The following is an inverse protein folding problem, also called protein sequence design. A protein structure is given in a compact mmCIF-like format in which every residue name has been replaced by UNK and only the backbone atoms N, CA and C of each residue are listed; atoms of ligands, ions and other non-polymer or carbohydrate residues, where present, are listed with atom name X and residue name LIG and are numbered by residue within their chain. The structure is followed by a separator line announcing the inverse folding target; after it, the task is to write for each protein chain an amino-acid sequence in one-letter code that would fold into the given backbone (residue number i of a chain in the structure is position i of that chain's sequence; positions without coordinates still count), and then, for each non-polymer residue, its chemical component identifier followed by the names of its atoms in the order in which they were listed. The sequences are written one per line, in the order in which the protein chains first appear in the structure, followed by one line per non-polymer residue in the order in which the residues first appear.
data_IF_079899410948
#
_entry.id   IF_079899410948
#
_cell.length_a   1.000
_cell.length_b   1.000
_cell.length_c   1.000
_cell.angle_alpha   90.00
_cell.angle_beta   90.00
_cell.angle_gamma   90.00
#
_symmetry.space_group_name_H-M   'P 1'
#
loop_
_entity.id
_entity.type
_entity.pdbx_description
1 polymer ?
#
# COMPACT_ATOMS: atom_id res chain seq x y z
N UNK A 1 -3.74 -35.92 2.56
CA UNK A 1 -3.98 -34.60 3.16
C UNK A 1 -4.82 -34.21 1.67
N UNK A 2 -5.78 -34.08 1.86
CA UNK A 2 -6.47 -32.49 0.36
C UNK A 2 -5.86 -31.79 0.40
N UNK A 3 -4.62 -30.94 -0.37
CA UNK A 3 -4.89 -29.62 -0.13
C UNK A 3 -5.70 -28.56 -0.72
N UNK A 4 -6.11 -27.92 0.21
CA UNK A 4 -7.46 -27.03 0.07
C UNK A 4 -6.63 -25.88 -0.63
N UNK A 5 -6.67 -25.54 -1.72
CA UNK A 5 -6.00 -24.30 -2.54
C UNK A 5 -6.26 -22.86 -1.90
N UNK A 6 -5.43 -22.48 -1.24
CA UNK A 6 -5.74 -20.89 -0.26
C UNK A 6 -5.55 -19.90 -1.52
N UNK A 7 -6.98 -19.29 -1.64
CA UNK A 7 -7.20 -18.02 -2.52
C UNK A 7 -6.17 -17.04 -3.04
N UNK A 8 -5.57 -17.33 -3.97
CA UNK A 8 -4.39 -16.34 -4.40
C UNK A 8 -4.62 -14.85 -3.93
N UNK A 9 -4.02 -14.06 -3.12
CA UNK A 9 -4.16 -12.74 -3.22
C UNK A 9 -3.85 -12.04 -4.12
N UNK A 10 -4.50 -10.86 -4.41
CA UNK A 10 -4.13 -9.66 -5.92
C UNK A 10 -3.54 -8.63 -5.35
N UNK A 11 -2.48 -7.64 -5.26
CA UNK A 11 -2.45 -6.10 -4.76
C UNK A 11 -3.42 -5.64 -5.52
N UNK A 12 -4.15 -4.86 -4.71
CA UNK A 12 -5.22 -3.77 -4.42
C UNK A 12 -4.35 -2.41 -5.70
N UNK A 13 -5.62 -1.68 -6.56
CA UNK A 13 -5.04 -0.92 -6.84
C UNK A 13 -3.81 0.05 -6.11
N UNK A 14 -4.04 0.38 -4.80
CA UNK A 14 -3.75 1.39 -3.59
C UNK A 14 -2.08 0.55 -3.29
N UNK A 15 -1.83 -0.80 -3.50
CA UNK A 15 -0.69 -1.41 -3.37
C UNK A 15 0.09 -1.24 -4.67
N UNK A 16 -0.62 -1.21 -6.17
CA UNK A 16 0.05 -0.93 -7.24
C UNK A 16 0.63 0.45 -7.44
N UNK A 17 -0.32 1.64 -6.72
CA UNK A 17 0.38 2.48 -6.33
C UNK A 17 1.35 3.18 -5.88
N UNK A 18 1.24 2.60 -4.37
CA UNK A 18 2.57 2.51 -3.50
C UNK A 18 3.63 1.56 -4.18
N UNK A 19 3.84 0.26 -4.84
CA UNK A 19 4.62 -0.06 -5.81
C UNK A 19 5.49 0.85 -6.63
N UNK A 20 4.79 1.34 -7.69
CA UNK A 20 5.21 2.58 -8.40
C UNK A 20 6.05 3.09 -7.52
N UNK A 21 5.37 4.35 -6.65
CA UNK A 21 6.69 5.04 -5.95
C UNK A 21 7.73 4.29 -5.35
N UNK A 22 7.34 2.92 -5.00
CA UNK A 22 8.72 2.55 -4.75
C UNK A 22 9.90 2.29 -5.74
N UNK A 23 9.00 1.69 -7.13
CA UNK A 23 9.96 1.89 -8.05
C UNK A 23 10.93 2.67 -8.64
N UNK A 24 9.87 3.98 -8.26
CA UNK A 24 10.49 5.44 -9.02
C UNK A 24 11.57 6.13 -8.13
N UNK A 25 11.34 5.53 -6.82
CA UNK A 25 12.34 5.79 -5.77
C UNK A 25 13.89 4.52 -5.90
N UNK A 26 13.77 3.74 -5.98
CA UNK A 26 15.06 3.03 -6.92
C UNK A 26 15.02 1.88 -5.87
N UNK A 27 13.76 1.43 -5.62
CA UNK A 27 13.83 -0.16 -4.63
C UNK A 27 13.00 -1.00 -5.69
N UNK A 28 14.06 -1.92 -5.60
CA UNK A 28 13.33 -3.31 -5.58
C UNK A 28 12.94 -4.14 -5.46
N UNK A 29 11.55 -4.34 -5.98
CA UNK A 29 10.35 -5.34 -4.88
C UNK A 29 9.76 -5.92 -5.55
N UNK A 30 9.35 -6.94 -4.48
CA UNK A 30 8.19 -8.01 -5.16
C UNK A 30 6.78 -7.95 -4.25
N UNK A 31 5.65 -7.50 -5.45
CA UNK A 31 4.24 -7.38 -4.82
C UNK A 31 3.90 -9.09 -4.42
N UNK A 32 2.87 -8.81 -2.91
CA UNK A 32 2.10 -9.63 -2.76
C UNK A 32 2.53 -11.14 -2.74
N UNK A 33 3.29 -11.82 -1.86
CA UNK A 33 3.35 -13.11 -1.70
C UNK A 33 3.32 -13.75 -0.32
N UNK A 34 3.22 -14.80 -0.11
CA UNK A 34 3.20 -15.64 0.80
C UNK A 34 4.48 -16.54 1.59
N UNK A 35 4.28 -15.52 3.11
CA UNK A 35 5.26 -16.05 3.71
C UNK A 35 4.61 -16.75 5.34
N UNK A 36 4.74 -18.34 5.14
CA UNK A 36 3.75 -18.62 6.18
C UNK A 36 2.52 -18.79 5.90
N UNK A 37 1.70 -18.42 6.91
CA UNK A 37 0.39 -18.30 7.06
C UNK A 37 -0.08 -16.47 6.42
N UNK A 38 1.00 -15.83 6.13
CA UNK A 38 1.01 -14.36 6.60
C UNK A 38 0.92 -14.08 4.86
N UNK A 39 0.32 -13.22 4.60
CA UNK A 39 0.70 -12.14 3.25
C UNK A 39 1.50 -10.98 3.44
N UNK A 40 2.76 -10.69 2.74
CA UNK A 40 3.44 -9.63 2.66
C UNK A 40 2.60 -9.07 1.08
N UNK A 41 2.50 -7.51 1.67
CA UNK A 41 1.92 -6.84 0.20
C UNK A 41 2.99 -6.58 -0.23
N UNK A 42 3.86 -5.65 0.13
CA UNK A 42 5.20 -5.81 -1.10
C UNK A 42 6.75 -6.06 0.12
N UNK A 43 7.78 -6.94 -0.64
CA UNK A 43 9.26 -6.93 0.32
C UNK A 43 10.58 -6.80 -0.66
N UNK A 44 10.82 -6.12 0.09
CA UNK A 44 12.46 -5.53 -0.83
C UNK A 44 13.45 -6.84 -1.35
N UNK A 45 13.65 -6.53 -2.70
CA UNK A 45 14.73 -7.94 -2.59
C UNK A 45 15.80 -7.93 -2.18
N UNK A 46 16.55 -7.09 -2.37
CA UNK A 46 17.80 -6.73 -1.90
C UNK A 46 18.37 -7.01 -0.31
N UNK A 47 17.10 -6.54 0.20
CA UNK A 47 17.01 -6.94 1.74
C UNK A 47 15.85 -7.75 2.29
N UNK A 48 15.98 -9.52 2.37
CA UNK A 48 14.66 -9.93 2.56
C UNK A 48 14.21 -9.78 3.80
N UNK A 49 14.40 -8.91 4.40
CA UNK A 49 13.90 -8.79 5.78
C UNK A 49 12.89 -7.31 5.61
N UNK A 50 13.42 -6.18 5.03
CA UNK A 50 12.21 -5.30 4.59
C UNK A 50 11.06 -5.84 4.38
N UNK A 51 10.01 -4.87 4.86
CA UNK A 51 8.79 -4.73 4.02
C UNK A 51 7.59 -3.96 4.38
N UNK A 52 7.16 -3.44 3.10
CA UNK A 52 5.89 -2.75 3.48
C UNK A 52 4.26 -3.18 3.76
N UNK A 53 3.59 -2.50 3.91
CA UNK A 53 2.20 -3.19 4.31
C UNK A 53 1.49 -1.90 4.06
N UNK A 54 0.44 -1.78 3.41
CA UNK A 54 0.01 -0.88 2.24
C UNK A 54 -1.87 -1.12 3.08
N UNK A 55 -1.59 -0.18 4.12
CA UNK A 55 -2.90 -0.48 5.32
C UNK A 55 -4.36 0.65 4.45
N UNK A 56 -5.18 -0.39 4.16
CA UNK A 56 -6.15 0.27 3.53
C UNK A 56 -7.80 0.08 4.63
N UNK A 57 -8.60 0.85 4.33
CA UNK A 57 -9.79 1.20 4.98
C UNK A 57 -9.74 0.45 6.01
N UNK A 58 -10.05 -1.13 5.69
CA UNK A 58 -9.94 -1.99 5.83
C UNK A 58 -9.42 -2.61 7.24
N UNK A 59 -8.03 -2.06 6.91
CA UNK A 59 -7.19 -2.29 7.90
C UNK A 59 -7.51 -2.27 9.62
N UNK A 60 -8.79 -0.95 9.72
CA UNK A 60 -9.28 0.11 10.89
C UNK A 60 -10.39 -0.53 11.40
N UNK A 61 -10.74 -0.08 12.47
CA UNK A 61 -11.97 -0.44 13.02
C UNK A 61 -12.86 0.88 11.95
N UNK A 62 -14.30 0.86 12.05
CA UNK A 62 -15.18 1.55 11.42
C UNK A 62 -14.81 3.06 11.56
N UNK A 63 -14.55 4.17 10.65
CA UNK A 63 -14.52 5.18 11.25
C UNK A 63 -13.50 5.90 12.26
N UNK A 64 -12.59 4.75 12.28
CA UNK A 64 -11.28 5.32 13.27
C UNK A 64 -10.00 4.98 12.45
N UNK A 65 -9.02 5.69 12.65
CA UNK A 65 -7.60 5.20 12.78
C UNK A 65 -6.70 4.42 13.67
N UNK A 66 -7.61 3.20 14.55
CA UNK A 66 -7.69 1.98 14.93
C UNK A 66 -7.44 0.70 14.34
N UNK A 67 -6.39 0.43 14.47
CA UNK A 67 -5.96 -0.80 13.42
C UNK A 67 -7.05 -1.67 14.35
N UNK A 68 -7.64 -3.04 13.74
CA UNK A 68 -7.86 -4.42 13.86
C UNK A 68 -6.89 -4.85 14.89
N UNK A 69 -7.54 -5.67 16.08
CA UNK A 69 -6.95 -6.36 16.62
C UNK A 69 -5.92 -7.65 16.05
N UNK A 70 -6.44 -8.42 14.63
CA UNK A 70 -6.13 -8.90 13.74
C UNK A 70 -4.77 -8.43 12.64
N UNK A 71 -4.74 -7.12 12.93
CA UNK A 71 -3.45 -6.42 12.50
C UNK A 71 -2.47 -5.92 13.35
N UNK A 72 -2.92 -6.03 14.33
CA UNK A 72 -2.05 -5.80 15.52
C UNK A 72 -1.26 -6.84 15.57
N UNK A 73 -1.62 -8.21 16.16
CA UNK A 73 -1.65 -9.45 16.05
C UNK A 73 -0.29 -9.77 14.96
N UNK A 74 -0.74 -9.56 13.68
CA UNK A 74 -0.74 -9.84 12.57
C UNK A 74 1.08 -9.24 12.42
N UNK A 75 1.08 -8.18 12.73
CA UNK A 75 2.19 -7.05 12.67
C UNK A 75 2.92 -7.72 14.11
N UNK A 76 2.74 -7.88 14.70
CA UNK A 76 3.76 -8.55 16.25
C UNK A 76 4.30 -9.99 15.78
N UNK A 77 3.20 -10.51 15.17
CA UNK A 77 4.02 -11.95 15.09
C UNK A 77 5.05 -11.75 14.21
N UNK A 78 5.13 -10.81 12.88
CA UNK A 78 5.83 -10.72 11.87
C UNK A 78 6.97 -9.79 12.29
N UNK A 79 6.84 -8.84 13.06
CA UNK A 79 8.30 -8.22 13.85
C UNK A 79 8.92 -9.12 14.38
N UNK A 80 8.34 -10.04 15.51
CA UNK A 80 8.95 -10.57 16.54
C UNK A 80 9.78 -11.87 15.70
N UNK A 81 9.05 -12.61 14.50
CA UNK A 81 10.12 -13.10 13.58
C UNK A 81 10.91 -12.34 12.87
N UNK A 82 11.26 -11.25 12.89
CA UNK A 82 12.39 -10.44 12.00
C UNK A 82 12.30 -9.52 11.26
N UNK A 83 11.01 -9.27 11.06
CA UNK A 83 10.37 -8.77 9.94
C UNK A 83 10.85 -7.42 9.99
N UNK A 84 11.10 -6.52 9.41
CA UNK A 84 11.74 -4.84 9.50
C UNK A 84 10.46 -4.53 8.83
N UNK A 85 9.14 -3.68 9.48
CA UNK A 85 7.93 -3.71 9.14
C UNK A 85 8.15 -2.27 8.43
N UNK A 86 7.40 -1.51 7.58
CA UNK A 86 6.84 -0.45 7.61
C UNK A 86 5.81 -0.27 6.90
N UNK A 87 4.73 0.87 7.32
CA UNK A 87 3.16 1.00 6.99
C UNK A 87 3.04 2.19 6.14
N UNK A 88 2.50 1.72 5.33
CA UNK A 88 1.92 3.20 4.18
C UNK A 88 0.36 3.12 4.70
N UNK A 89 0.07 3.94 5.23
CA UNK A 89 -1.82 4.16 5.82
C UNK A 89 -2.11 5.22 4.81
N UNK A 90 -3.49 4.46 4.51
CA UNK A 90 -4.56 5.12 2.89
C UNK A 90 -4.87 6.56 3.34
N UNK A 91 -5.23 7.23 4.45
CA UNK A 91 -5.31 8.22 4.88
C UNK A 91 -4.56 9.30 4.75
N UNK A 92 -3.28 8.94 4.80
CA UNK A 92 -2.12 9.66 4.87
C UNK A 92 -1.89 9.71 3.30
N UNK A 93 -1.45 8.66 2.80
CA UNK A 93 -1.31 8.54 1.54
C UNK A 93 -2.16 8.91 0.30
N UNK A 94 -3.42 9.14 0.50
CA UNK A 94 -4.81 10.23 0.13
C UNK A 94 -4.07 11.72 -0.07
N UNK A 95 -3.76 11.95 1.28
CA UNK A 95 -3.56 13.27 0.92
C UNK A 95 -2.62 13.44 -0.04
N UNK A 96 -1.45 13.18 -0.63
CA UNK A 96 -0.58 13.41 -1.71
C UNK A 96 -1.06 13.52 -3.03
N UNK A 97 -2.47 13.27 -2.83
CA UNK A 97 -3.67 12.89 -3.89
C UNK A 97 -2.68 12.50 -5.31
N UNK A 98 -2.61 12.70 -6.38
CA UNK A 98 -2.20 12.38 -7.87
C UNK A 98 -0.66 12.89 -7.81
N UNK A 99 0.46 13.37 -7.47
CA UNK A 99 1.34 13.40 -7.17
C UNK A 99 2.61 12.37 -6.90
N UNK A 100 2.64 12.15 -7.79
CA UNK A 100 4.02 11.04 -7.80
C UNK A 100 5.52 11.34 -7.07
N UNK A 101 6.01 12.61 -7.23
CA UNK A 101 6.90 12.91 -6.66
C UNK A 101 6.66 13.76 -4.97
N UNK A 102 5.77 13.97 -4.44
CA UNK A 102 5.41 13.62 -3.12
C UNK A 102 4.79 12.47 -2.50
N UNK A 103 4.72 11.77 -3.33
CA UNK A 103 4.48 9.89 -2.74
C UNK A 103 6.36 9.06 -2.75
N UNK A 104 6.62 9.95 -3.70
CA UNK A 104 8.18 9.18 -3.48
C UNK A 104 9.00 9.83 -2.58
N UNK A 105 8.89 11.64 -2.02
CA UNK A 105 9.57 12.10 -1.13
C UNK A 105 8.88 10.92 0.66
N UNK A 106 7.81 11.31 0.26
CA UNK A 106 6.72 10.22 1.48
C UNK A 106 7.71 9.16 1.82
N UNK A 107 7.60 7.77 0.83
CA UNK A 107 8.17 7.18 1.07
C UNK A 107 9.94 6.88 1.35
N UNK A 108 10.86 7.87 0.61
CA UNK A 108 11.77 8.12 0.95
C UNK A 108 11.99 8.57 2.55
N UNK A 109 11.25 9.49 3.13
CA UNK A 109 11.42 9.74 4.67
C UNK A 109 10.68 8.42 5.55
N UNK A 110 10.05 8.10 4.65
CA UNK A 110 9.71 6.94 6.01
C UNK A 110 10.25 5.68 5.69
N UNK A 111 11.00 5.49 4.97
CA UNK A 111 12.30 4.45 4.36
C UNK A 111 13.63 4.76 5.49
N UNK A 112 13.92 5.87 5.70
CA UNK A 112 14.76 6.51 6.26
C UNK A 112 15.05 6.28 7.90
N UNK A 113 13.75 6.24 8.32
CA UNK A 113 13.16 6.05 9.64
C UNK A 113 13.37 4.61 10.24
N UNK A 114 13.62 4.22 11.49
CA UNK A 114 13.35 3.16 12.47
C UNK A 114 12.20 2.36 10.87
N UNK A 115 12.09 1.16 11.41
CA UNK A 115 11.03 -0.02 10.96
C UNK A 115 9.77 0.37 12.48
N UNK A 116 9.07 -0.07 11.73
CA UNK A 116 7.81 0.32 13.40
C UNK A 116 8.22 -0.72 14.22
N UNK A 117 7.91 -0.18 15.68
CA UNK A 117 7.94 -1.45 16.88
C UNK A 117 7.02 -2.50 16.81
N UNK A 118 7.26 -3.47 17.24
CA UNK A 118 6.35 -4.54 17.31
C UNK A 118 5.25 -4.51 17.83
N UNK A 119 5.22 -3.69 18.72
CA UNK A 119 3.75 -3.27 19.29
C UNK A 119 2.78 -1.71 18.21
N UNK A 120 1.93 -2.70 17.61
CA UNK A 120 1.72 -1.45 16.51
C UNK A 120 0.70 -0.19 17.14
N UNK A 121 0.34 0.42 17.52
CA UNK A 121 0.34 1.68 17.99
C UNK A 121 -0.69 2.10 17.13
N UNK A 122 -1.77 3.13 17.45
CA UNK A 122 -3.13 3.74 16.59
C UNK A 122 -2.78 4.82 15.70
N UNK A 123 -3.47 5.28 15.05
CA UNK A 123 -2.90 6.27 14.42
C UNK A 123 -3.90 7.59 15.25
N UNK A 124 -3.47 8.70 14.98
CA UNK A 124 -4.13 9.86 15.61
C UNK A 124 -5.48 9.86 15.41
N UNK A 125 -6.50 10.16 16.95
CA UNK A 125 -7.67 10.18 16.42
C UNK A 125 -8.11 11.34 15.05
N UNK A 126 -8.93 11.22 14.36
CA UNK A 126 -9.95 11.74 13.43
C UNK A 126 -11.41 11.94 13.25
N UNK A 127 -11.62 12.82 13.28
CA UNK A 127 -13.11 13.03 13.22
C UNK A 127 -14.12 12.26 12.46
N UNK A 128 -15.17 12.11 12.21
CA UNK A 128 -15.54 11.15 11.33
C UNK A 128 -16.05 12.04 10.52
N UNK A 129 -16.09 13.27 9.99
CA UNK A 129 -15.83 14.29 9.11
C UNK A 129 -14.64 14.12 8.10
N UNK A 130 -13.94 14.12 9.02
CA UNK A 130 -12.59 13.64 8.09
C UNK A 130 -12.11 12.58 7.34
N UNK A 131 -12.53 11.95 8.43
CA UNK A 131 -12.74 10.03 7.90
C UNK A 131 -13.87 9.99 6.51
N UNK A 132 -14.72 10.60 6.43
CA UNK A 132 -15.60 10.62 5.15
C UNK A 132 -14.80 11.61 4.06
N UNK A 133 -14.49 12.78 4.45
CA UNK A 133 -13.81 13.43 3.29
C UNK A 133 -12.50 12.45 2.61
N UNK A 134 -11.81 11.93 3.41
CA UNK A 134 -10.65 10.97 3.02
C UNK A 134 -11.04 9.30 2.29
N UNK A 135 -12.12 8.92 2.31
CA UNK A 135 -12.60 8.21 1.67
C UNK A 135 -13.05 8.71 0.41
N UNK A 136 -13.87 10.00 0.64
CA UNK A 136 -13.82 10.74 -0.66
C UNK A 136 -12.67 10.86 -1.51
N UNK A 137 -12.04 11.12 -1.01
CA UNK A 137 -11.05 11.98 -1.52
C UNK A 137 -10.27 10.18 -2.14
N UNK A 138 -10.18 9.08 -1.60
CA UNK A 138 -9.52 8.05 -2.17
C UNK A 138 -10.05 7.74 -3.12
N UNK A 139 -11.38 7.63 -3.15
CA UNK A 139 -12.31 7.46 -4.49
C UNK A 139 -11.61 7.94 -5.34
N UNK A 140 -11.89 9.06 -5.65
CA UNK A 140 -11.55 10.03 -6.20
C UNK A 140 -10.30 10.12 -7.21
N UNK A 141 -8.98 9.87 -5.98
CA UNK A 141 -8.12 9.53 -6.60
C UNK A 141 -7.57 8.38 -7.47
N UNK A 142 -8.47 7.29 -7.24
CA UNK A 142 -8.45 6.11 -7.76
C UNK A 142 -9.25 6.17 -8.63
N UNK A 143 -9.84 6.80 -9.44
CA UNK A 143 -10.48 7.58 -10.53
C UNK A 143 -9.65 8.12 -11.33
N UNK A 144 -9.35 8.86 -10.86
CA UNK A 144 -8.17 9.87 -11.30
C UNK A 144 -6.98 9.11 -12.17
N UNK A 145 -6.48 8.28 -11.27
CA UNK A 145 -4.79 7.02 -11.70
C UNK A 145 -5.76 6.16 -12.58
N UNK A 146 -6.99 6.19 -12.68
CA UNK A 146 -7.56 4.69 -13.39
C UNK A 146 -7.59 4.98 -14.77
N UNK A 147 -8.16 6.63 -15.09
CA UNK A 147 -8.10 7.83 -16.09
C UNK A 147 -6.60 7.53 -16.85
N UNK A 148 -5.84 8.16 -15.75
CA UNK A 148 -4.45 8.08 -16.39
C UNK A 148 -4.22 7.00 -17.23
N UNK A 149 -4.31 5.63 -16.20
CA UNK A 149 -3.70 4.57 -16.89
C UNK A 149 -4.72 4.30 -18.54
N UNK A 150 -5.57 4.37 -18.01
CA UNK A 150 -6.72 4.01 -19.80
C UNK A 150 -5.63 5.12 -20.54
N UNK A 151 -5.83 6.47 -20.90
CA UNK A 151 -5.26 7.56 -21.38
C UNK A 151 -3.84 7.01 -21.79
N UNK A 152 -2.79 6.62 -21.53
CA UNK A 152 -0.86 6.35 -21.42
C UNK A 152 -1.56 4.58 -21.74
N UNK A 153 -2.77 3.88 -22.25
CA UNK A 153 -2.92 2.86 -22.96
C UNK A 153 -3.18 2.78 -23.96
N UNK A 154 -4.10 4.21 -24.44
CA UNK A 154 -4.46 4.78 -25.69
C UNK A 154 -3.32 5.06 -26.97
N UNK A 155 -1.89 5.54 -26.98
CA UNK A 155 -1.19 5.54 -27.80
C UNK A 155 -0.30 4.63 -28.64
N UNK A 156 -1.52 4.37 -29.82
CA UNK A 156 -1.04 4.09 -31.46
C UNK A 156 -1.87 3.17 -32.04
N UNK A 157 -2.85 3.04 -31.97
CA UNK A 157 -3.59 2.71 -32.94
C UNK A 157 -4.57 3.63 -34.00
N UNK A 158 -3.96 5.20 -33.97
CA UNK A 158 -4.59 6.31 -34.99
C UNK A 158 -3.76 6.67 -35.80
N UNK A 159 -2.45 6.11 -35.82
CA UNK A 159 -1.29 7.02 -36.96
C UNK A 159 -1.03 5.92 -37.91
N UNK A 160 -1.54 5.08 -38.93
CA UNK A 160 -1.58 4.81 -39.70
C UNK A 160 -2.44 4.19 -41.17
N UNK A 161 -3.18 5.88 -41.13
CA UNK A 161 -4.40 5.98 -42.20
C UNK A 161 -4.11 7.71 -42.45
N UNK A 162 -3.22 7.89 -43.27
CA UNK A 162 -2.75 9.33 -43.99
C UNK A 162 -2.17 9.34 -44.55
N UNK A 163 -1.82 9.33 -46.16
CA UNK A 163 -1.15 9.37 -47.19
C UNK A 163 -0.11 8.32 -47.91
#
# INVERSE_FOLDING_TARGET
LRRIPQRARRPSPLHWDVSNALAKLGVFHRNTFQWGCFWIDIGEIDDRRQCWFVDGPSDFYSSTNEYTEANKLQHRILSELGWNIRRVRWNDWVQLGTDMDAKVEYLRKLRERPPWPAILTDGPSSSRQEMVANLRSARDVQRALKERRERNRQPHSLVMNLG
#
